data_IF_575694910613
#
_entry.id   IF_575694910613
#
_cell.length_a   1.000
_cell.length_b   1.000
_cell.length_c   1.000
_cell.angle_alpha   90.00
_cell.angle_beta   90.00
_cell.angle_gamma   90.00
#
_symmetry.space_group_name_H-M   'P 1'
#
loop_
_entity.id
_entity.type
_entity.pdbx_description
1 polymer ?
#
# COMPACT_ATOMS: atom_id res chain seq x y z
N UNK A 1 -8.30 -17.04 24.14
CA UNK A 1 -7.59 -16.20 23.27
C UNK A 1 -7.49 -17.44 22.46
N UNK A 2 -7.45 -17.15 21.04
CA UNK A 2 -7.04 -18.41 20.22
C UNK A 2 -5.58 -18.17 19.53
N UNK A 3 -4.26 -17.12 19.52
CA UNK A 3 -3.19 -17.08 19.51
C UNK A 3 -1.69 -16.77 20.53
N UNK A 4 -1.63 -18.14 21.73
CA UNK A 4 -1.14 -18.28 22.35
C UNK A 4 0.11 -18.62 22.05
N UNK A 5 1.33 -17.77 22.23
CA UNK A 5 3.13 -17.85 21.90
C UNK A 5 3.53 -19.37 21.11
N UNK A 6 2.64 -20.37 21.97
CA UNK A 6 2.80 -21.97 22.06
C UNK A 6 2.73 -22.30 20.58
N UNK A 7 0.91 -21.87 20.58
CA UNK A 7 0.50 -22.25 18.84
C UNK A 7 1.01 -21.28 18.23
N UNK A 8 1.55 -20.32 18.01
CA UNK A 8 2.23 -19.47 16.69
C UNK A 8 3.66 -20.37 16.53
N UNK A 9 4.43 -20.79 17.66
CA UNK A 9 5.86 -21.29 17.31
C UNK A 9 5.74 -22.65 16.52
N UNK A 10 4.77 -23.59 16.47
CA UNK A 10 4.24 -24.29 15.55
C UNK A 10 4.00 -23.99 14.18
N UNK A 11 3.52 -22.92 13.77
CA UNK A 11 3.15 -21.87 12.64
C UNK A 11 4.47 -21.60 11.88
N UNK A 12 5.40 -20.60 12.54
CA UNK A 12 6.34 -19.58 12.26
C UNK A 12 7.63 -20.17 12.39
N UNK A 13 7.73 -21.09 13.41
CA UNK A 13 9.55 -21.88 13.67
C UNK A 13 9.90 -20.96 14.80
N UNK A 14 9.47 -19.65 15.17
CA UNK A 14 9.97 -19.10 15.80
C UNK A 14 9.61 -19.49 17.38
N UNK A 15 10.30 -19.51 18.34
CA UNK A 15 10.31 -19.72 19.56
C UNK A 15 9.56 -19.06 20.55
N UNK A 16 8.35 -19.42 21.31
CA UNK A 16 7.77 -18.86 21.64
C UNK A 16 8.17 -17.78 22.71
N UNK A 17 9.07 -18.26 23.74
CA UNK A 17 9.76 -17.14 24.35
C UNK A 17 10.19 -16.01 23.49
N UNK A 18 10.80 -16.21 22.33
CA UNK A 18 11.60 -15.36 21.55
C UNK A 18 10.18 -14.31 20.72
N UNK A 19 9.00 -14.90 20.42
CA UNK A 19 8.02 -14.07 20.32
C UNK A 19 7.71 -13.27 21.54
N UNK A 20 7.52 -13.85 22.59
CA UNK A 20 7.27 -12.63 24.21
C UNK A 20 8.35 -12.28 24.37
N UNK A 21 9.37 -12.35 24.39
CA UNK A 21 10.62 -11.38 24.65
C UNK A 21 10.17 -9.93 23.29
N UNK A 22 10.26 -10.22 22.41
CA UNK A 22 10.33 -9.31 21.24
C UNK A 22 9.25 -8.32 21.45
N UNK A 23 7.62 -8.87 21.35
CA UNK A 23 6.44 -8.09 22.47
C UNK A 23 6.58 -7.25 23.53
N UNK A 24 7.40 -7.98 24.16
CA UNK A 24 8.04 -7.42 25.55
C UNK A 24 8.81 -5.78 25.65
N UNK A 25 9.75 -6.06 24.45
CA UNK A 25 10.74 -5.01 24.09
C UNK A 25 10.07 -3.86 23.26
N UNK A 26 9.30 -4.67 22.21
CA UNK A 26 8.12 -3.26 21.83
C UNK A 26 7.21 -3.12 22.95
N UNK A 27 7.18 -3.24 23.60
CA UNK A 27 5.49 -2.67 24.32
C UNK A 27 6.52 -2.00 25.42
N UNK A 28 7.43 -2.14 25.77
CA UNK A 28 8.23 -1.06 27.10
C UNK A 28 9.18 0.04 26.29
N UNK A 29 9.22 -0.15 25.18
CA UNK A 29 9.98 0.94 24.31
C UNK A 29 9.26 2.45 25.14
N UNK A 30 9.50 3.53 24.74
CA UNK A 30 8.99 4.66 25.00
C UNK A 30 9.04 5.12 23.98
N UNK A 31 9.63 5.03 22.72
CA UNK A 31 9.39 5.18 21.45
C UNK A 31 9.95 3.79 20.56
N UNK A 32 8.82 3.29 20.00
CA UNK A 32 9.33 2.57 18.40
C UNK A 32 8.64 2.89 17.90
N UNK A 33 9.12 2.61 16.48
CA UNK A 33 9.01 2.52 15.07
C UNK A 33 8.52 1.20 14.27
N UNK A 34 7.73 0.79 13.61
CA UNK A 34 7.51 -0.25 12.37
C UNK A 34 8.52 0.07 11.63
N UNK A 35 9.21 -0.07 10.85
CA UNK A 35 9.69 0.01 9.32
C UNK A 35 9.61 -1.74 8.53
N UNK A 36 8.68 -1.27 7.67
CA UNK A 36 8.18 -2.80 6.81
C UNK A 36 7.96 -2.09 5.31
N UNK A 37 8.16 -3.42 4.63
CA UNK A 37 8.32 -2.95 3.32
C UNK A 37 7.61 -4.33 2.55
N UNK A 38 7.98 -4.89 1.17
CA UNK A 38 7.45 -5.94 0.17
C UNK A 38 6.80 -7.25 1.42
N UNK A 39 7.90 -7.69 2.30
CA UNK A 39 7.85 -8.69 2.85
C UNK A 39 6.56 -8.66 3.78
N UNK A 40 5.80 -7.77 4.04
CA UNK A 40 4.27 -7.86 4.88
C UNK A 40 3.63 -7.73 3.28
N UNK A 41 3.29 -7.02 2.50
CA UNK A 41 2.61 -6.46 1.18
C UNK A 41 2.90 -7.54 0.37
N UNK A 42 3.67 -8.05 -0.16
CA UNK A 42 3.42 -9.11 -0.96
C UNK A 42 2.57 -10.61 -0.82
N UNK A 43 1.82 -10.57 0.29
CA UNK A 43 1.33 -11.75 0.86
C UNK A 43 -0.18 -11.83 0.35
N UNK A 44 -0.89 -12.65 0.27
CA UNK A 44 -2.58 -13.55 -0.17
C UNK A 44 -3.04 -12.04 1.17
N UNK A 45 -2.42 -12.24 2.21
CA UNK A 45 -3.11 -11.72 3.19
C UNK A 45 -2.24 -10.13 3.85
N UNK A 46 -1.99 -9.71 2.90
CA UNK A 46 -1.18 -8.15 2.84
C UNK A 46 -1.79 -7.42 3.52
N UNK A 47 -2.85 -6.67 2.84
CA UNK A 47 -3.50 -6.31 3.90
C UNK A 47 -3.83 -6.59 5.24
N UNK A 48 -3.99 -7.51 5.79
CA UNK A 48 -4.55 -7.94 7.08
C UNK A 48 -3.16 -7.76 8.11
N UNK A 49 -2.01 -8.13 7.48
CA UNK A 49 -1.11 -7.80 7.96
C UNK A 49 -0.55 -6.66 8.37
N UNK A 50 -0.58 -5.58 7.61
CA UNK A 50 -0.35 -3.76 7.69
C UNK A 50 -1.58 -3.35 8.69
N UNK A 51 -2.85 -3.99 9.00
CA UNK A 51 -3.73 -3.63 9.50
C UNK A 51 -3.06 -4.12 11.33
N UNK A 52 -2.46 -5.06 11.22
CA UNK A 52 -1.83 -6.07 12.38
C UNK A 52 -0.72 -5.15 12.98
N UNK A 53 0.18 -4.80 12.04
CA UNK A 53 0.92 -3.75 12.60
C UNK A 53 0.68 -2.78 13.52
N UNK A 54 -0.15 -1.99 12.39
CA UNK A 54 -1.05 -0.85 12.90
C UNK A 54 -1.55 -1.00 14.09
N UNK A 55 -2.37 -1.69 14.47
CA UNK A 55 -2.86 -2.34 15.79
C UNK A 55 -2.01 -2.36 16.78
N UNK A 56 -0.69 -3.25 16.81
CA UNK A 56 0.37 -2.87 17.43
C UNK A 56 0.66 -1.73 17.69
N UNK A 57 1.34 -0.68 16.65
CA UNK A 57 0.99 0.52 17.00
C UNK A 57 0.22 1.50 18.18
N UNK A 58 -1.15 1.48 17.40
CA UNK A 58 -2.08 1.57 18.55
C UNK A 58 -2.12 1.55 19.85
N UNK A 59 -2.03 -0.05 19.87
CA UNK A 59 -1.69 -0.84 20.99
C UNK A 59 -1.13 -0.03 21.94
N UNK A 60 0.21 0.19 21.40
CA UNK A 60 1.56 0.61 22.48
C UNK A 60 1.36 2.55 22.92
N UNK A 61 0.56 2.97 21.98
CA UNK A 61 0.83 3.82 22.02
C UNK A 61 1.79 4.82 20.98
N UNK A 62 2.34 4.05 20.22
CA UNK A 62 3.40 4.45 19.41
C UNK A 62 2.55 5.18 17.80
N UNK A 63 1.59 5.74 18.08
CA UNK A 63 1.34 6.55 16.75
C UNK A 63 1.04 8.34 17.40
N UNK A 64 1.63 8.66 16.41
CA UNK A 64 1.09 10.72 16.55
C UNK A 64 2.79 11.11 17.65
N UNK A 65 3.62 10.43 17.46
CA UNK A 65 4.48 10.89 18.46
C UNK A 65 6.05 11.24 17.40
N UNK A 66 7.13 11.77 17.81
CA UNK A 66 8.30 11.92 17.16
C UNK A 66 8.73 10.61 17.35
N UNK A 67 9.18 10.18 15.94
CA UNK A 67 9.81 8.60 16.06
C UNK A 67 9.65 7.74 16.66
N UNK A 68 8.02 7.47 16.37
CA UNK A 68 7.05 6.54 16.51
C UNK A 68 6.74 5.81 14.92
N UNK A 69 5.28 5.19 14.75
CA UNK A 69 4.95 5.21 14.02
C UNK A 69 4.61 3.96 12.80
N UNK A 70 4.08 3.70 12.21
CA UNK A 70 4.11 2.66 10.94
C UNK A 70 4.41 3.16 9.87
N UNK A 71 5.25 3.09 9.02
CA UNK A 71 6.46 3.39 8.23
C UNK A 71 6.44 2.27 7.11
N UNK A 72 5.61 2.80 5.79
CA UNK A 72 5.86 1.07 4.77
C UNK A 72 7.22 2.36 3.74
N UNK A 73 8.08 1.53 4.08
CA UNK A 73 9.24 1.95 3.13
C UNK A 73 8.91 1.91 1.15
N UNK A 74 8.75 2.56 0.41
CA UNK A 74 8.20 2.75 -1.06
C UNK A 74 9.33 2.60 -1.60
N UNK A 75 9.17 1.77 -2.75
CA UNK A 75 10.41 1.60 -3.10
C UNK A 75 10.68 2.64 -4.64
N UNK A 76 10.09 3.23 -5.28
CA UNK A 76 10.13 4.02 -6.30
C UNK A 76 10.54 5.40 -6.04
N UNK A 77 11.03 5.92 -6.89
CA UNK A 77 11.31 7.25 -6.36
C UNK A 77 9.76 8.78 -6.06
N UNK A 78 9.01 8.23 -6.76
CA UNK A 78 7.72 8.70 -6.68
C UNK A 78 6.54 8.23 -7.07
N UNK A 79 6.37 6.89 -6.36
CA UNK A 79 5.35 6.14 -6.12
C UNK A 79 4.66 6.98 -4.91
N UNK A 80 4.73 7.76 -4.21
CA UNK A 80 4.01 8.42 -3.46
C UNK A 80 3.30 9.40 -4.37
N UNK A 81 4.23 10.39 -4.58
CA UNK A 81 3.60 11.39 -5.65
C UNK A 81 2.82 10.46 -6.89
N UNK A 82 3.09 9.47 -7.47
CA UNK A 82 1.83 9.15 -8.18
C UNK A 82 0.83 8.75 -7.44
N UNK A 83 0.33 8.18 -6.64
CA UNK A 83 -0.54 8.06 -5.75
C UNK A 83 -1.63 9.78 -5.03
N UNK A 84 -0.26 10.55 -4.61
CA UNK A 84 -0.63 11.44 -4.34
C UNK A 84 -1.58 12.54 -5.60
N UNK A 85 -1.55 12.46 -6.75
CA UNK A 85 -1.84 12.73 -8.03
C UNK A 85 -2.91 12.19 -8.68
N UNK A 86 -3.32 10.89 -7.91
CA UNK A 86 -4.39 10.06 -8.58
C UNK A 86 -4.23 9.55 -9.32
N UNK A 87 -2.89 8.94 -9.80
CA UNK A 87 -2.42 8.31 -10.41
C UNK A 87 -3.24 5.99 -9.62
N UNK A 88 -4.35 6.21 -9.61
CA UNK A 88 -4.98 5.10 -8.85
C UNK A 88 -6.29 5.41 -9.39
N UNK A 89 -7.34 3.75 -9.49
CA UNK A 89 -8.17 3.97 -10.41
C UNK A 89 -9.51 4.60 -9.79
N UNK A 90 -9.66 4.58 -8.43
CA UNK A 90 -10.69 5.01 -7.27
C UNK A 90 -10.31 6.44 -6.89
N UNK A 91 -9.20 7.22 -7.09
CA UNK A 91 -9.13 8.12 -6.77
C UNK A 91 -8.73 9.72 -7.33
N UNK A 92 -9.46 10.58 -7.58
CA UNK A 92 -8.74 11.89 -7.95
C UNK A 92 -8.06 12.64 -6.94
N UNK A 93 -6.48 13.62 -7.85
CA UNK A 93 -5.60 13.83 -7.24
C UNK A 93 -6.29 14.19 -5.37
N UNK A 94 -4.83 14.17 -4.37
CA UNK A 94 -5.21 14.04 -2.73
C UNK A 94 -5.92 13.00 -2.35
N UNK A 95 -6.75 12.07 -2.60
CA UNK A 95 -7.13 10.88 -2.36
C UNK A 95 -8.83 11.29 -1.99
N UNK A 96 -8.88 12.03 -3.50
CA UNK A 96 -10.74 12.69 -3.36
C UNK A 96 -11.03 10.84 -3.95
N UNK A 97 -12.13 10.28 -2.95
CA UNK A 97 -12.80 9.29 -3.94
C UNK A 97 -13.61 9.48 -5.08
N UNK A 98 -13.14 8.50 -6.51
CA UNK A 98 -14.23 9.44 -8.24
C UNK A 98 -15.60 8.89 -7.01
N UNK A 99 -16.17 8.52 -5.82
CA UNK A 99 -17.23 7.68 -5.89
C UNK A 99 -18.10 9.34 -5.16
N UNK A 100 -17.15 9.94 -4.97
CA UNK A 100 -17.84 11.50 -3.60
C UNK A 100 -18.02 12.75 -4.58
N UNK A 101 -19.79 12.73 -4.67
CA UNK A 101 -20.43 13.72 -5.77
C UNK A 101 -19.74 15.06 -5.55
N UNK A 102 -18.41 15.84 -4.22
CA UNK A 102 -18.47 16.97 -4.38
C UNK A 102 -17.13 16.83 -5.00
N UNK A 103 -16.57 15.77 -4.95
CA UNK A 103 -15.31 15.63 -5.34
C UNK A 103 -14.87 15.76 -6.83
N UNK A 104 -16.30 15.08 -7.21
CA UNK A 104 -16.74 14.77 -8.90
C UNK A 104 -16.66 16.17 -9.39
N UNK A 105 -17.78 16.76 -8.60
CA UNK A 105 -18.46 17.89 -9.14
C UNK A 105 -17.22 19.24 -9.41
N UNK A 106 -16.56 19.13 -8.05
CA UNK A 106 -15.21 19.89 -7.69
C UNK A 106 -14.20 19.78 -9.40
N UNK A 107 -14.25 18.29 -9.62
CA UNK A 107 -12.76 17.97 -10.40
C UNK A 107 -13.75 18.73 -12.43
N UNK A 108 -15.16 17.86 -12.20
CA UNK A 108 -15.69 18.65 -13.29
C UNK A 108 -15.82 20.04 -13.77
N UNK A 109 -15.71 20.87 -12.83
CA UNK A 109 -15.33 22.00 -12.77
C UNK A 109 -14.09 22.29 -12.70
N UNK A 110 -13.18 22.33 -12.52
CA UNK A 110 -11.64 22.52 -12.93
C UNK A 110 -11.31 21.70 -14.28
N UNK A 111 -11.91 21.09 -14.80
CA UNK A 111 -10.93 20.29 -16.04
C UNK A 111 -12.10 20.85 -17.04
N UNK A 112 -13.08 21.41 -17.05
CA UNK A 112 -14.20 22.15 -17.83
C UNK A 112 -14.88 20.85 -18.98
N UNK A 113 -15.31 19.71 -18.08
CA UNK A 113 -15.57 18.80 -18.40
C UNK A 113 -17.53 18.86 -18.05
N UNK A 114 -17.60 17.96 -18.63
CA UNK A 114 -19.35 18.08 -18.48
C UNK A 114 -19.68 17.32 -17.47
N UNK A 115 -19.35 15.77 -17.60
CA UNK A 115 -19.50 14.55 -16.54
C UNK A 115 -18.35 13.84 -16.23
N UNK A 116 -17.88 13.27 -15.16
CA UNK A 116 -17.23 12.04 -14.96
C UNK A 116 -17.64 11.07 -14.36
N UNK A 117 -17.30 9.85 -14.89
CA UNK A 117 -17.60 8.64 -14.23
C UNK A 117 -17.51 8.61 -12.59
N UNK A 118 -18.31 7.94 -12.12
CA UNK A 118 -18.78 7.60 -10.91
C UNK A 118 -17.85 6.73 -10.44
N UNK A 119 -17.99 5.27 -10.76
CA UNK A 119 -17.21 4.32 -10.43
C UNK A 119 -15.74 3.93 -10.95
N UNK A 120 -15.26 3.38 -9.76
CA UNK A 120 -13.36 3.57 -10.02
C UNK A 120 -13.43 2.66 -11.31
N UNK A 121 -12.10 2.98 -11.56
CA UNK A 121 -11.63 1.96 -13.00
C UNK A 121 -11.30 1.11 -12.25
N UNK A 122 -10.16 -0.15 -13.86
CA UNK A 122 -9.68 -1.14 -13.57
C UNK A 122 -8.34 -0.97 -12.84
N UNK A 123 -7.87 -2.18 -11.93
CA UNK A 123 -6.66 -2.27 -11.72
C UNK A 123 -6.29 -2.87 -12.51
N UNK A 124 -4.68 -3.13 -12.03
CA UNK A 124 -3.45 -3.52 -13.51
C UNK A 124 -4.13 -5.18 -13.52
N UNK A 125 -4.15 -5.76 -13.00
CA UNK A 125 -4.48 -7.23 -12.82
C UNK A 125 -5.76 -7.58 -13.31
N UNK A 126 -6.89 -6.83 -13.07
CA UNK A 126 -8.18 -6.55 -13.52
C UNK A 126 -8.29 -6.38 -15.06
N UNK A 127 -7.43 -5.29 -15.55
CA UNK A 127 -7.32 -5.28 -17.32
C UNK A 127 -6.64 -6.29 -18.06
N UNK A 128 -5.41 -6.75 -17.03
CA UNK A 128 -4.98 -8.15 -17.47
C UNK A 128 -5.84 -9.52 -17.94
N UNK A 129 -6.74 -9.67 -16.95
CA UNK A 129 -7.89 -10.31 -17.02
C UNK A 129 -8.94 -10.05 -17.81
N UNK A 130 -9.39 -8.90 -18.41
CA UNK A 130 -9.90 -8.94 -19.18
C UNK A 130 -9.99 -8.57 -20.87
N UNK A 131 -8.46 -8.32 -20.84
CA UNK A 131 -7.91 -8.65 -22.42
C UNK A 131 -7.32 -10.22 -22.79
N UNK A 132 -7.74 -10.92 -21.51
CA UNK A 132 -7.46 -12.23 -22.31
C UNK A 132 -8.65 -12.77 -22.06
N UNK A 133 -9.63 -12.42 -22.18
CA UNK A 133 -11.17 -12.74 -22.58
C UNK A 133 -11.90 -12.09 -23.44
N UNK A 134 -11.11 -11.55 -24.23
CA UNK A 134 -12.15 -10.83 -25.43
C UNK A 134 -12.65 -9.55 -25.70
N UNK A 135 -12.74 -8.83 -24.28
CA UNK A 135 -13.46 -7.49 -24.36
C UNK A 135 -12.04 -6.80 -24.99
N UNK A 136 -11.94 -6.11 -25.90
CA UNK A 136 -11.14 -4.62 -26.61
C UNK A 136 -10.99 -3.43 -25.21
N UNK A 137 -10.11 -3.57 -24.64
CA UNK A 137 -9.49 -3.02 -23.28
C UNK A 137 -8.29 -2.13 -23.96
N UNK A 138 -8.30 -0.95 -24.37
CA UNK A 138 -7.12 -0.04 -24.75
C UNK A 138 -6.26 0.35 -23.68
N UNK A 139 -5.11 -0.31 -23.73
CA UNK A 139 -4.36 -0.03 -22.47
C UNK A 139 -3.15 1.28 -23.42
N UNK A 140 -3.12 2.32 -22.49
CA UNK A 140 -1.83 3.17 -22.50
C UNK A 140 -1.15 2.87 -21.31
N UNK A 141 0.45 2.40 -21.86
CA UNK A 141 1.26 2.56 -20.72
C UNK A 141 2.40 3.68 -20.37
N UNK A 142 2.29 3.75 -19.37
CA UNK A 142 3.38 5.62 -19.01
C UNK A 142 4.50 4.88 -18.35
N UNK A 143 5.69 4.66 -19.07
CA UNK A 143 6.59 4.10 -18.03
C UNK A 143 7.43 5.66 -17.57
N UNK A 144 7.69 5.25 -16.55
CA UNK A 144 8.82 6.59 -15.64
C UNK A 144 9.99 6.65 -15.76
N UNK A 145 10.92 6.88 -16.91
CA UNK A 145 12.75 6.24 -16.47
C UNK A 145 13.04 6.92 -15.09
N UNK A 146 13.54 5.23 -14.82
CA UNK A 146 14.11 5.28 -13.88
C UNK A 146 16.00 5.23 -13.93
N UNK A 147 16.69 6.59 -13.51
CA UNK A 147 18.01 7.02 -13.88
C UNK A 147 18.29 5.51 -13.55
N UNK A 148 19.37 5.04 -13.90
CA UNK A 148 20.42 4.01 -13.26
C UNK A 148 21.70 4.67 -13.59
N UNK A 149 22.65 3.87 -12.32
CA UNK A 149 23.29 4.45 -11.76
C UNK A 149 24.68 3.58 -11.81
N UNK A 150 23.86 2.55 -13.05
CA UNK A 150 24.96 0.96 -13.95
C UNK A 150 24.15 0.64 -14.84
N UNK A 151 25.49 0.70 -15.64
CA UNK A 151 24.89 0.36 -17.01
C UNK A 151 24.37 -1.17 -17.68
N UNK A 152 23.98 -1.80 -17.08
CA UNK A 152 24.12 -3.58 -17.66
C UNK A 152 22.87 -4.09 -17.49
N UNK A 153 21.59 -4.19 -16.97
CA UNK A 153 20.31 -4.84 -17.40
C UNK A 153 18.78 -4.23 -17.26
N UNK A 154 18.42 -3.50 -18.22
CA UNK A 154 16.61 -3.37 -18.76
C UNK A 154 16.08 -3.87 -17.40
N UNK A 155 15.86 -3.09 -16.09
CA UNK A 155 14.82 -3.80 -15.27
C UNK A 155 13.20 -2.89 -15.86
N UNK A 156 12.70 -4.23 -16.56
CA UNK A 156 11.09 -3.52 -16.75
C UNK A 156 10.42 -3.47 -15.55
N UNK A 157 10.03 -2.23 -14.81
CA UNK A 157 9.38 -1.95 -13.59
C UNK A 157 8.11 -1.41 -14.19
N UNK A 158 6.97 -2.15 -13.87
CA UNK A 158 5.50 -1.55 -14.02
C UNK A 158 5.37 -0.71 -12.71
N UNK A 159 4.64 -0.06 -13.28
CA UNK A 159 4.06 1.13 -11.68
C UNK A 159 2.73 0.85 -12.00
N UNK A 160 2.39 0.08 -11.11
CA UNK A 160 0.95 -0.20 -10.94
C UNK A 160 0.30 0.61 -10.40
#
# INVERSE_FOLDING_TARGET
ERYPPEYVERITGVLAEKISEAARLYAKADRASIIYSMGITQHITGTDNVVSLANLAMLTGNVGKKGTGVNPLRGHNNVQGACDVGALPDVFPGYQRVTDRQAREKMQKAWKVAELDDKPGLTQPEMLNSASCASSVGDFLVMVPVWKWNKSLPVVSIIG
#
